data_IF_976246814864
#
_entry.id   IF_976246814864
#
_cell.length_a   1.000
_cell.length_b   1.000
_cell.length_c   1.000
_cell.angle_alpha   90.00
_cell.angle_beta   90.00
_cell.angle_gamma   90.00
#
_symmetry.space_group_name_H-M   'P 1'
#
loop_
_entity.id
_entity.type
_entity.pdbx_description
1 polymer ?
#
# COMPACT_ATOMS: atom_id res chain seq x y z
N UNK A 1 96.63 -5.13 -33.02
CA UNK A 1 95.63 -4.09 -32.68
C UNK A 1 94.43 -4.25 -31.88
N UNK A 2 94.61 -3.53 -31.27
CA UNK A 2 93.12 -4.19 -30.35
C UNK A 2 92.15 -2.54 -30.11
N UNK A 3 91.11 -2.76 -30.16
CA UNK A 3 89.89 -2.18 -30.39
C UNK A 3 88.77 -2.42 -29.51
N UNK A 4 88.75 -1.74 -28.26
CA UNK A 4 87.53 -1.83 -27.42
C UNK A 4 86.08 -1.43 -28.29
N UNK A 5 85.09 -2.33 -28.17
CA UNK A 5 83.79 -1.54 -28.19
C UNK A 5 82.97 -1.94 -27.33
N UNK A 6 82.46 -1.37 -26.37
CA UNK A 6 81.89 -1.53 -25.18
C UNK A 6 80.70 -1.02 -25.08
N UNK A 7 79.03 -1.33 -24.67
CA UNK A 7 77.86 -0.97 -24.40
C UNK A 7 77.12 0.00 -25.40
N UNK A 8 75.78 0.04 -25.53
CA UNK A 8 74.78 0.13 -24.80
C UNK A 8 73.48 -0.36 -25.12
N UNK A 9 72.88 -1.12 -24.70
CA UNK A 9 71.64 -1.69 -24.65
C UNK A 9 71.03 -1.45 -23.89
N UNK A 10 69.39 -0.78 -23.90
CA UNK A 10 68.62 -0.28 -22.70
C UNK A 10 67.93 -1.60 -22.47
N UNK A 11 67.58 -1.11 -21.28
CA UNK A 11 66.53 -2.28 -20.51
C UNK A 11 65.50 -1.39 -20.15
N UNK A 12 64.07 -1.48 -20.96
CA UNK A 12 62.73 -1.61 -20.97
C UNK A 12 62.17 -2.33 -19.50
N UNK A 13 62.15 -2.58 -18.70
CA UNK A 13 60.96 -3.13 -17.87
C UNK A 13 59.55 -3.05 -18.08
N UNK A 14 59.04 -4.07 -18.89
CA UNK A 14 57.46 -3.56 -19.17
C UNK A 14 57.21 -4.58 -17.75
N UNK A 15 56.32 -3.26 -17.07
CA UNK A 15 55.47 -4.59 -15.93
C UNK A 15 54.16 -4.83 -16.66
N UNK A 16 54.14 -6.30 -16.21
CA UNK A 16 52.81 -6.65 -17.07
C UNK A 16 51.60 -6.58 -15.74
N UNK A 17 50.88 -5.33 -15.94
CA UNK A 17 50.00 -5.64 -14.96
C UNK A 17 48.75 -6.67 -15.30
N UNK A 18 48.61 -7.34 -14.54
CA UNK A 18 47.67 -8.82 -14.80
C UNK A 18 46.27 -8.26 -14.34
N UNK A 19 45.64 -7.45 -15.21
CA UNK A 19 44.17 -7.21 -15.14
C UNK A 19 43.50 -8.38 -15.19
N UNK A 20 43.34 -9.30 -13.60
CA UNK A 20 42.36 -9.83 -12.84
C UNK A 20 41.13 -8.95 -13.35
N UNK A 21 40.08 -10.12 -13.87
CA UNK A 21 38.81 -9.49 -13.70
C UNK A 21 38.36 -9.27 -12.21
N UNK A 22 38.30 -8.78 -11.40
CA UNK A 22 37.08 -8.87 -10.13
C UNK A 22 35.74 -9.07 -10.59
N UNK A 23 35.18 -10.12 -11.08
CA UNK A 23 34.36 -10.77 -10.86
C UNK A 23 34.06 -10.94 -9.42
N UNK A 24 33.27 -9.66 -8.45
CA UNK A 24 33.29 -10.23 -7.55
C UNK A 24 31.57 -10.67 -8.24
N UNK A 25 32.04 -11.97 -7.53
CA UNK A 25 30.59 -13.35 -7.60
C UNK A 25 29.45 -12.68 -6.74
N UNK A 26 29.19 -11.57 -6.77
CA UNK A 26 27.65 -11.22 -6.30
C UNK A 26 26.70 -12.32 -6.23
N UNK A 27 26.90 -13.50 -5.82
CA UNK A 27 26.57 -14.63 -5.11
C UNK A 27 25.95 -13.86 -3.86
N UNK A 28 24.64 -13.41 -3.95
CA UNK A 28 23.43 -13.30 -3.13
C UNK A 28 22.15 -12.81 -3.20
N UNK A 29 21.86 -14.63 -3.71
CA UNK A 29 20.52 -15.07 -4.06
C UNK A 29 20.11 -15.00 -2.09
N UNK A 30 19.89 -14.17 -1.97
CA UNK A 30 19.39 -13.26 -0.71
C UNK A 30 17.77 -13.22 -1.06
N UNK A 31 16.81 -14.07 -1.71
CA UNK A 31 15.39 -13.56 -1.83
C UNK A 31 15.31 -13.43 -0.45
N UNK A 32 15.28 -12.00 -0.10
CA UNK A 32 14.73 -11.01 0.86
C UNK A 32 13.36 -11.79 0.68
N UNK A 33 12.82 -12.41 1.78
CA UNK A 33 11.37 -12.44 2.07
C UNK A 33 10.71 -11.76 1.72
N UNK A 34 9.28 -11.66 1.18
CA UNK A 34 8.53 -10.26 0.64
C UNK A 34 7.70 -9.57 2.39
N UNK A 35 7.72 -8.81 2.46
CA UNK A 35 7.13 -8.39 4.11
C UNK A 35 5.90 -8.96 4.92
N UNK A 36 5.02 -9.66 3.55
CA UNK A 36 4.14 -10.72 3.92
C UNK A 36 4.00 -11.98 4.02
N UNK A 37 4.74 -12.54 3.92
CA UNK A 37 5.66 -14.01 3.34
C UNK A 37 5.34 -14.79 4.52
N UNK A 38 5.47 -14.26 5.88
CA UNK A 38 5.39 -14.70 7.00
C UNK A 38 4.41 -15.62 7.25
N UNK A 39 2.89 -14.95 6.52
CA UNK A 39 1.75 -15.96 6.42
C UNK A 39 1.96 -17.07 6.08
N UNK A 40 2.15 -17.49 5.45
CA UNK A 40 2.78 -18.88 4.87
C UNK A 40 2.77 -19.78 5.39
N UNK A 41 3.68 -19.55 6.51
CA UNK A 41 4.17 -20.56 7.92
C UNK A 41 3.02 -20.71 8.76
N UNK A 42 2.29 -19.67 8.90
CA UNK A 42 0.62 -20.17 9.95
C UNK A 42 -0.48 -20.03 9.22
N UNK A 43 -0.17 -21.02 7.62
CA UNK A 43 -1.22 -21.45 6.96
C UNK A 43 -1.96 -22.45 7.97
N UNK A 44 -3.56 -22.56 7.66
CA UNK A 44 -4.20 -24.01 8.50
C UNK A 44 -4.10 -23.30 10.29
N UNK A 45 -3.76 -22.29 10.99
CA UNK A 45 -3.80 -22.10 12.31
C UNK A 45 -5.17 -21.85 12.24
N UNK A 46 -5.95 -21.93 13.78
CA UNK A 46 -6.80 -21.85 14.10
C UNK A 46 -7.23 -21.56 15.67
N UNK A 47 -7.93 -21.08 16.07
CA UNK A 47 -8.43 -21.10 17.88
C UNK A 47 -7.76 -22.46 18.26
N UNK A 48 -7.01 -22.04 19.29
CA UNK A 48 -6.74 -23.15 20.17
C UNK A 48 -4.95 -23.28 20.07
N UNK A 49 -4.31 -22.88 19.47
CA UNK A 49 -2.94 -22.98 18.11
C UNK A 49 -2.14 -22.48 19.05
N UNK A 50 -1.13 -22.89 19.24
CA UNK A 50 -0.07 -21.97 19.89
C UNK A 50 1.69 -22.34 18.88
N UNK A 51 1.82 -21.23 17.92
CA UNK A 51 2.41 -21.42 16.87
C UNK A 51 3.48 -19.95 17.14
N UNK A 52 4.60 -20.39 17.30
CA UNK A 52 6.03 -18.95 16.59
C UNK A 52 5.35 -18.13 15.84
N UNK A 53 5.31 -16.84 16.18
CA UNK A 53 4.84 -16.44 14.77
C UNK A 53 3.70 -15.94 14.62
N UNK A 54 2.43 -16.49 15.30
CA UNK A 54 1.19 -15.89 15.89
C UNK A 54 0.83 -14.58 15.70
N UNK A 55 2.12 -13.67 16.77
CA UNK A 55 2.21 -12.37 17.61
C UNK A 55 2.15 -11.30 16.01
N UNK A 56 2.86 -11.88 15.19
CA UNK A 56 2.90 -11.37 13.72
C UNK A 56 1.62 -10.88 13.05
N UNK A 57 0.95 -11.67 13.31
CA UNK A 57 -0.26 -12.15 12.34
C UNK A 57 -1.68 -11.27 13.88
N UNK A 58 -1.44 -11.27 14.14
CA UNK A 58 -1.75 -9.92 15.25
C UNK A 58 -1.28 -9.09 14.89
N UNK A 59 -0.31 -8.34 14.67
CA UNK A 59 0.29 -7.16 14.55
C UNK A 59 0.01 -7.17 12.86
N UNK A 60 -0.12 -7.75 12.15
CA UNK A 60 -0.68 -7.47 10.37
C UNK A 60 -1.95 -6.97 10.70
N UNK A 61 -3.10 -7.63 11.76
CA UNK A 61 -4.59 -7.67 11.48
C UNK A 61 -4.87 -5.89 12.34
N UNK A 62 -3.89 -5.81 13.72
CA UNK A 62 -3.99 -4.67 14.41
C UNK A 62 -3.66 -3.25 13.20
N UNK A 63 -2.44 -3.56 12.87
CA UNK A 63 -2.17 -2.31 11.76
C UNK A 63 -3.47 -2.13 10.53
N UNK A 64 -4.08 -3.00 10.30
CA UNK A 64 -5.11 -2.82 9.30
C UNK A 64 -6.54 -2.43 10.20
N UNK A 65 -6.69 -2.62 11.68
CA UNK A 65 -7.70 -2.06 12.16
C UNK A 65 -8.44 -3.43 12.48
N UNK A 66 -8.33 -4.70 11.98
CA UNK A 66 -9.27 -5.55 12.51
C UNK A 66 -8.97 -6.15 13.85
N UNK A 67 -8.09 -5.69 15.05
CA UNK A 67 -7.89 -6.09 16.42
C UNK A 67 -7.28 -5.00 16.57
N UNK A 68 -7.63 -5.41 18.01
CA UNK A 68 -7.39 -4.55 18.95
C UNK A 68 -7.00 -4.76 20.77
N UNK A 69 -6.17 -5.29 20.93
CA UNK A 69 -5.60 -5.56 22.66
C UNK A 69 -5.51 -4.40 23.37
N UNK A 70 -6.31 -4.19 24.74
CA UNK A 70 -6.09 -3.57 25.65
C UNK A 70 -4.85 -3.88 26.82
N UNK A 71 -4.60 -5.56 26.55
CA UNK A 71 -3.69 -6.15 27.17
C UNK A 71 -2.37 -6.22 26.04
N UNK A 72 -1.32 -5.43 26.56
CA UNK A 72 -0.37 -5.90 25.60
C UNK A 72 0.61 -7.52 25.82
N UNK A 73 -0.06 -7.84 27.14
CA UNK A 73 0.64 -9.40 27.02
C UNK A 73 -0.03 -10.37 25.80
N UNK A 74 -1.91 -10.06 25.50
CA UNK A 74 -2.08 -10.91 24.60
C UNK A 74 -1.55 -10.46 23.23
N UNK A 75 -1.05 -9.41 23.04
CA UNK A 75 -0.89 -8.62 21.76
C UNK A 75 0.51 -9.34 21.68
N UNK A 76 1.43 -9.87 22.01
CA UNK A 76 2.99 -10.35 21.86
C UNK A 76 2.83 -11.51 22.38
N UNK A 77 1.94 -12.37 22.59
CA UNK A 77 2.11 -13.55 22.63
C UNK A 77 1.98 -14.48 21.29
N UNK A 78 1.87 -16.15 20.95
CA UNK A 78 1.81 -16.44 20.17
C UNK A 78 0.80 -17.38 20.27
N UNK A 79 -0.40 -16.90 20.79
CA UNK A 79 -1.56 -17.96 21.20
C UNK A 79 -2.84 -17.17 20.35
N UNK A 80 -3.28 -18.41 19.15
CA UNK A 80 -4.47 -18.19 18.53
C UNK A 80 -5.97 -18.04 19.72
N UNK A 81 -5.92 -16.71 20.24
CA UNK A 81 -6.82 -16.49 20.91
C UNK A 81 -8.65 -15.97 20.08
N UNK A 82 -9.32 -16.00 21.14
CA UNK A 82 -11.21 -15.63 20.55
C UNK A 82 -10.95 -14.43 19.90
N UNK A 83 -9.85 -13.10 20.15
CA UNK A 83 -9.88 -11.76 19.50
C UNK A 83 -9.06 -12.16 18.46
N UNK A 84 -8.47 -13.00 17.99
CA UNK A 84 -7.67 -13.02 16.45
C UNK A 84 -8.90 -13.78 16.11
N UNK A 85 -9.31 -15.04 16.24
CA UNK A 85 -10.30 -15.41 15.29
C UNK A 85 -11.46 -14.38 14.86
N UNK A 86 -11.99 -13.65 15.86
CA UNK A 86 -13.17 -13.00 15.13
C UNK A 86 -12.43 -11.77 14.38
N UNK A 87 -10.97 -11.11 14.68
CA UNK A 87 -10.28 -10.38 13.46
C UNK A 87 -10.73 -11.06 11.72
N UNK A 88 -10.49 -12.41 12.46
CA UNK A 88 -9.67 -13.12 10.78
C UNK A 88 -11.17 -12.74 10.13
N UNK A 89 -12.51 -13.33 10.97
CA UNK A 89 -13.67 -13.76 10.40
C UNK A 89 -13.95 -12.38 10.14
N UNK A 90 -13.93 -10.98 10.67
CA UNK A 90 -13.96 -9.84 10.18
C UNK A 90 -13.50 -9.61 8.84
N UNK A 91 -11.90 -9.74 8.51
CA UNK A 91 -10.92 -9.90 7.15
C UNK A 91 -11.78 -10.97 6.13
N UNK A 92 -11.82 -11.66 6.72
CA UNK A 92 -12.90 -13.07 5.57
C UNK A 92 -13.96 -12.42 5.15
N UNK A 93 -14.56 -11.56 6.10
CA UNK A 93 -16.16 -11.18 5.56
C UNK A 93 -15.91 -9.87 4.41
N UNK A 94 -14.93 -9.16 5.24
CA UNK A 94 -14.61 -8.04 3.78
C UNK A 94 -14.12 -8.29 2.88
N UNK A 95 -13.08 -8.88 2.66
CA UNK A 95 -12.66 -9.35 1.48
C UNK A 95 -14.08 -10.60 0.71
N UNK A 96 -14.72 -10.94 0.60
CA UNK A 96 -15.61 -11.94 0.66
C UNK A 96 -15.40 -12.95 0.63
N UNK A 97 -14.78 -13.17 1.72
CA UNK A 97 -13.81 -15.07 1.51
C UNK A 97 -14.65 -15.89 2.44
N UNK A 98 -14.80 -17.17 2.10
CA UNK A 98 -15.51 -18.29 3.52
C UNK A 98 -15.14 -17.80 4.56
N UNK A 99 -16.34 -17.74 5.63
CA UNK A 99 -15.82 -16.79 7.02
C UNK A 99 -15.29 -18.12 7.91
N UNK A 100 -13.95 -18.56 7.85
CA UNK A 100 -13.57 -19.63 8.92
C UNK A 100 -12.85 -19.49 9.97
N UNK A 101 -13.24 -18.25 10.17
CA UNK A 101 -12.03 -18.06 11.86
C UNK A 101 -10.18 -18.41 11.95
N UNK A 102 -10.11 -19.27 10.72
CA UNK A 102 -8.85 -19.81 10.30
C UNK A 102 -7.75 -19.33 9.22
N UNK A 103 -6.71 -19.63 9.21
CA UNK A 103 -6.36 -18.59 8.51
C UNK A 103 -5.85 -19.42 7.46
N UNK A 104 -6.83 -19.74 6.47
CA UNK A 104 -7.02 -21.11 5.55
C UNK A 104 -6.04 -20.44 4.35
N UNK A 105 -5.75 -21.30 3.38
CA UNK A 105 -4.86 -20.98 2.12
C UNK A 105 -5.90 -19.49 1.31
N UNK A 106 -6.90 -19.32 1.21
CA UNK A 106 -7.30 -18.51 0.71
C UNK A 106 -7.21 -16.99 1.32
N UNK A 107 -7.44 -16.87 2.90
CA UNK A 107 -7.45 -16.25 3.49
C UNK A 107 -5.63 -15.49 3.89
N UNK A 108 -4.51 -16.73 3.32
CA UNK A 108 -3.09 -16.35 3.60
C UNK A 108 -2.81 -15.73 1.81
N UNK A 109 -3.53 -16.25 1.09
CA UNK A 109 -3.45 -15.43 -0.48
C UNK A 109 -3.95 -14.31 -0.51
N UNK A 110 -4.88 -14.08 -0.09
CA UNK A 110 -5.20 -12.85 -0.05
C UNK A 110 -4.40 -11.23 0.80
N UNK A 111 -4.14 -11.97 2.23
CA UNK A 111 -3.60 -11.12 3.12
C UNK A 111 -1.62 -11.10 2.68
N UNK A 112 -1.51 -12.09 1.66
CA UNK A 112 -0.21 -11.60 1.38
C UNK A 112 -0.20 -10.30 0.13
N UNK A 113 -1.53 -10.28 -0.58
CA UNK A 113 -1.44 -9.44 -1.66
C UNK A 113 -0.83 -7.70 -1.05
N UNK A 114 -0.40 -7.55 -2.20
CA UNK A 114 0.04 -5.94 -1.84
C UNK A 114 -1.31 -4.87 -1.94
N UNK A 115 -0.54 -3.83 -1.27
CA UNK A 115 -2.22 -3.45 -0.75
C UNK A 115 -1.64 -1.58 -0.39
N UNK A 116 -2.67 -0.80 -0.26
CA UNK A 116 -2.58 0.41 0.15
C UNK A 116 -2.58 0.19 1.82
N UNK A 117 -1.85 1.14 2.42
CA UNK A 117 -1.72 1.27 3.75
C UNK A 117 -2.49 1.98 4.87
N UNK A 118 -3.70 2.77 4.41
CA UNK A 118 -5.00 2.71 5.24
C UNK A 118 -5.08 1.34 5.56
N UNK A 119 -5.82 1.80 7.35
CA UNK A 119 -6.54 0.82 8.14
C UNK A 119 -7.98 0.57 7.02
N UNK A 120 -8.54 -0.64 7.06
CA UNK A 120 -9.50 -1.23 6.78
C UNK A 120 -10.74 -1.19 7.75
N UNK A 121 -10.70 -0.86 9.24
CA UNK A 121 -11.66 -0.76 10.25
C UNK A 121 -10.28 -0.03 11.00
N UNK A 122 -11.72 1.62 11.10
CA UNK A 122 -11.34 2.64 12.39
C UNK A 122 -11.67 2.56 13.20
N UNK A 123 -11.51 2.34 14.44
CA UNK A 123 -12.69 2.59 15.92
C UNK A 123 -13.57 1.84 15.44
N UNK A 124 -13.36 0.61 15.86
CA UNK A 124 -14.38 -1.19 15.70
C UNK A 124 -15.39 -0.67 14.59
N UNK A 125 -16.11 0.41 13.58
CA UNK A 125 -16.64 0.03 12.70
C UNK A 125 -16.11 -0.57 11.59
N UNK A 126 -16.45 -1.62 11.23
CA UNK A 126 -16.40 -1.93 9.93
C UNK A 126 -16.98 -1.46 9.13
N UNK A 127 -16.41 -0.75 7.75
CA UNK A 127 -17.30 -0.13 6.89
C UNK A 127 -17.13 -0.27 5.55
N UNK A 128 -16.01 -2.08 5.34
CA UNK A 128 -16.33 -2.81 4.20
C UNK A 128 -17.39 -3.76 4.19
N UNK A 129 -18.78 -3.08 3.85
CA UNK A 129 -20.23 -3.51 4.28
C UNK A 129 -20.02 -5.00 2.54
N UNK A 130 -19.61 -6.13 3.60
CA UNK A 130 -19.83 -6.87 2.06
C UNK A 130 -21.55 -7.73 1.73
N UNK A 131 -22.81 -6.62 2.35
CA UNK A 131 -23.70 -7.17 1.93
C UNK A 131 -24.61 -8.13 2.77
N UNK A 132 -23.10 -8.96 3.51
CA UNK A 132 -23.47 -10.42 4.40
C UNK A 132 -24.01 -9.96 5.60
N UNK A 133 -25.32 -9.43 5.80
CA UNK A 133 -25.85 -9.41 7.25
C UNK A 133 -25.90 -10.45 7.82
N UNK A 134 -25.53 -10.67 8.86
CA UNK A 134 -25.55 -12.09 9.80
C UNK A 134 -26.76 -11.95 10.42
N UNK A 135 -27.46 -13.00 10.61
CA UNK A 135 -29.28 -12.98 10.25
C UNK A 135 -30.04 -13.16 11.70
N UNK A 136 -29.45 -11.77 12.77
CA UNK A 136 -30.19 -11.51 13.63
C UNK A 136 -30.82 -9.70 13.75
N UNK A 137 -31.85 -9.49 12.47
CA UNK A 137 -32.93 -8.79 12.75
C UNK A 137 -33.54 -8.69 11.37
N UNK A 138 -35.32 -8.55 11.46
CA UNK A 138 -35.89 -8.11 10.60
C UNK A 138 -36.00 -6.87 9.72
N UNK A 139 -35.47 -6.85 8.47
CA UNK A 139 -37.12 -6.25 7.55
C UNK A 139 -36.78 -6.09 6.30
N UNK A 140 -37.68 -6.47 5.50
CA UNK A 140 -37.91 -6.07 3.71
C UNK A 140 -38.06 -4.89 3.55
N UNK A 141 -36.73 -4.21 3.10
CA UNK A 141 -36.98 -3.19 2.10
C UNK A 141 -35.39 -3.24 1.15
N UNK A 142 -35.93 -3.18 -0.20
CA UNK A 142 -34.67 -3.55 -1.00
C UNK A 142 -34.07 -2.37 -1.20
N UNK A 143 -32.79 -2.84 -0.05
CA UNK A 143 -31.93 -1.40 -0.13
C UNK A 143 -31.01 -1.64 -1.33
N UNK A 144 -30.74 -0.67 -2.19
CA UNK A 144 -29.23 -0.72 -2.86
C UNK A 144 -28.11 -0.49 -1.92
N UNK A 145 -27.10 -1.07 -1.19
CA UNK A 145 -26.49 -1.78 -0.28
C UNK A 145 -24.97 -0.81 -1.01
N UNK A 146 -25.04 0.38 -0.34
CA UNK A 146 -23.65 1.09 -1.03
C UNK A 146 -22.57 0.21 -0.31
N UNK A 147 -21.39 -0.01 -1.36
CA UNK A 147 -20.24 -0.77 -0.69
C UNK A 147 -19.17 0.18 -0.57
N UNK A 148 -19.37 1.56 -0.75
CA UNK A 148 -18.43 2.45 -0.92
C UNK A 148 -18.60 3.14 0.89
N UNK A 149 -17.61 3.40 1.09
CA UNK A 149 -17.52 4.18 2.59
C UNK A 149 -16.97 5.19 2.94
N UNK A 150 -16.73 5.95 4.14
CA UNK A 150 -15.99 7.34 4.12
C UNK A 150 -15.46 7.32 5.25
N UNK A 151 -14.31 8.01 6.04
CA UNK A 151 -13.80 7.83 7.14
C UNK A 151 -14.76 8.39 8.76
N UNK A 152 -15.16 8.22 9.65
CA UNK A 152 -15.47 8.28 11.00
C UNK A 152 -15.40 9.82 10.97
N UNK A 153 -16.93 10.46 10.98
CA UNK A 153 -17.43 11.50 10.88
C UNK A 153 -17.15 12.32 9.51
N UNK A 154 -17.36 11.60 8.76
CA UNK A 154 -17.18 12.29 6.60
C UNK A 154 -16.12 13.33 6.93
N UNK A 155 -14.87 13.19 6.92
CA UNK A 155 -14.26 14.50 6.94
C UNK A 155 -14.06 14.59 5.40
N UNK A 156 -14.02 15.93 5.13
CA UNK A 156 -14.48 16.42 3.97
C UNK A 156 -13.62 18.21 4.14
N UNK A 157 -13.05 18.16 2.61
CA UNK A 157 -12.52 19.39 2.27
C UNK A 157 -13.88 20.64 2.55
N UNK A 158 -13.78 21.92 2.90
CA UNK A 158 -14.72 22.78 3.13
C UNK A 158 -15.78 23.05 1.80
N UNK A 159 -16.83 22.95 1.42
CA UNK A 159 -17.23 23.85 0.09
C UNK A 159 -17.00 24.60 -0.28
N UNK A 160 -16.26 25.59 0.08
CA UNK A 160 -15.40 27.21 -0.25
C UNK A 160 -14.48 26.92 -0.82
N UNK A 161 -13.70 24.96 -0.23
CA UNK A 161 -12.59 24.51 -1.03
C UNK A 161 -12.20 23.24 -1.83
N UNK A 162 -12.82 23.63 -3.19
CA UNK A 162 -13.09 23.05 -4.35
C UNK A 162 -11.81 23.00 -5.34
N UNK A 163 -11.12 24.15 -5.24
CA UNK A 163 -10.01 24.13 -6.11
C UNK A 163 -8.49 23.94 -4.92
N UNK A 164 -8.00 22.78 -5.13
CA UNK A 164 -6.89 21.92 -4.06
C UNK A 164 -5.42 22.23 -4.71
N UNK A 165 -4.61 22.63 -4.48
CA UNK A 165 -3.09 22.66 -4.75
C UNK A 165 -2.76 21.29 -4.46
N UNK A 166 -2.00 21.25 -5.41
CA UNK A 166 -0.74 19.78 -5.06
C UNK A 166 0.89 19.97 -5.33
N UNK A 167 1.26 19.48 -4.48
CA UNK A 167 3.04 19.59 -4.48
C UNK A 167 3.63 18.36 -4.24
N UNK A 168 4.31 18.35 -5.44
CA UNK A 168 5.56 17.01 -5.30
C UNK A 168 6.85 17.41 -3.95
N UNK A 169 7.48 16.46 -3.05
CA UNK A 169 8.52 16.76 -2.10
C UNK A 169 9.64 16.76 -3.30
N UNK A 170 10.79 17.39 -2.96
CA UNK A 170 12.45 17.48 -3.61
C UNK A 170 12.32 15.99 -3.39
N UNK A 171 12.81 15.51 -4.53
CA UNK A 171 13.44 14.22 -5.34
C UNK A 171 12.18 13.36 -5.33
N UNK A 172 11.32 13.69 -5.52
CA UNK A 172 10.15 12.73 -6.16
C UNK A 172 10.39 12.53 -7.89
N UNK A 173 10.96 11.34 -7.92
CA UNK A 173 10.94 10.83 -9.43
C UNK A 173 10.24 11.11 -10.23
N UNK A 174 10.51 12.36 -11.26
CA UNK A 174 10.33 13.19 -12.30
C UNK A 174 8.85 12.21 -13.18
N UNK A 175 9.41 10.66 -12.57
CA UNK A 175 8.39 9.63 -14.18
C UNK A 175 7.36 9.39 -13.20
N UNK A 176 7.06 9.74 -12.34
CA UNK A 176 6.02 9.49 -11.33
C UNK A 176 4.78 10.96 -11.26
N UNK A 177 5.51 12.19 -11.32
CA UNK A 177 4.89 13.51 -11.56
C UNK A 177 3.44 12.96 -12.60
N UNK A 178 3.58 13.04 -14.21
CA UNK A 178 2.76 13.27 -14.81
C UNK A 178 1.49 12.06 -14.58
N UNK A 179 2.19 10.83 -14.41
CA UNK A 179 0.78 9.95 -14.01
C UNK A 179 0.02 9.88 -12.76
N UNK A 180 0.26 10.70 -11.76
CA UNK A 180 -0.36 11.21 -10.59
C UNK A 180 -0.89 12.68 -11.15
N UNK A 181 -0.36 13.26 -11.72
CA UNK A 181 -1.36 14.03 -12.25
C UNK A 181 -2.55 13.80 -12.97
N UNK A 182 -2.36 12.47 -13.87
CA UNK A 182 -3.48 12.27 -14.51
C UNK A 182 -4.82 11.81 -13.53
N UNK A 183 -4.28 11.03 -12.29
CA UNK A 183 -4.90 10.44 -11.20
C UNK A 183 -6.06 11.67 -10.47
N UNK A 184 -5.29 13.16 -10.53
CA UNK A 184 -6.02 14.30 -10.03
C UNK A 184 -7.20 14.42 -11.46
N UNK A 185 -6.86 15.26 -12.75
CA UNK A 185 -7.81 14.94 -13.60
C UNK A 185 -8.77 13.99 -13.53
N UNK A 186 -8.13 12.45 -13.51
CA UNK A 186 -9.93 11.94 -13.69
C UNK A 186 -10.78 11.58 -12.45
N UNK A 187 -10.05 12.55 -10.89
CA UNK A 187 -11.10 12.71 -10.05
C UNK A 187 -11.88 14.15 -10.06
N UNK A 188 -10.78 15.13 -11.05
CA UNK A 188 -11.62 15.85 -11.20
C UNK A 188 -12.48 16.31 -12.35
N UNK A 189 -12.33 15.08 -13.33
CA UNK A 189 -13.54 14.90 -14.58
C UNK A 189 -14.71 14.61 -13.46
N UNK A 190 -14.61 14.06 -12.32
CA UNK A 190 -15.73 12.99 -11.99
C UNK A 190 -16.57 13.69 -10.71
N UNK A 191 -15.96 14.82 -10.61
CA UNK A 191 -16.44 15.87 -9.31
C UNK A 191 -15.96 17.34 -9.62
N UNK A 192 -16.85 17.96 -8.19
CA UNK A 192 -16.79 19.47 -8.84
C UNK A 192 -14.92 19.82 -8.44
N UNK A 193 -14.10 19.01 -7.49
CA UNK A 193 -12.64 19.80 -7.54
C UNK A 193 -12.07 20.13 -8.64
N UNK A 194 -11.49 21.21 -8.43
CA UNK A 194 -10.00 22.01 -10.07
C UNK A 194 -8.62 20.90 -8.80
N UNK A 195 -7.46 20.62 -9.56
CA UNK A 195 -6.45 20.35 -9.16
C UNK A 195 -5.66 21.49 -9.87
N UNK A 196 -4.44 21.73 -8.98
CA UNK A 196 -3.44 22.42 -9.66
C UNK A 196 -2.03 22.55 -9.40
N UNK A 197 -0.79 21.91 -9.89
CA UNK A 197 0.29 21.63 -9.50
C UNK A 197 0.49 22.97 -9.27
N UNK A 198 1.52 23.13 -7.86
CA UNK A 198 2.34 24.27 -7.35
C UNK A 198 3.52 23.83 -6.84
N UNK A 199 4.67 24.77 -7.07
CA UNK A 199 6.16 24.53 -7.36
C UNK A 199 6.69 24.58 -5.76
N UNK A 200 5.99 25.57 -4.84
CA UNK A 200 6.60 25.32 -3.60
C UNK A 200 5.72 24.14 -3.10
N UNK A 201 6.09 23.21 -2.87
CA UNK A 201 5.31 22.35 -1.93
C UNK A 201 4.73 22.65 -1.18
N UNK A 202 5.72 23.25 -0.06
CA UNK A 202 5.33 23.77 1.49
C UNK A 202 3.42 24.40 1.46
N UNK A 203 3.35 25.26 0.45
CA UNK A 203 1.97 25.23 0.51
C UNK A 203 0.81 24.93 -0.27
N UNK A 204 1.39 23.69 -0.83
CA UNK A 204 -0.05 23.03 -1.25
C UNK A 204 -0.61 21.97 -0.39
N UNK A 205 -1.81 22.73 -0.70
CA UNK A 205 -3.19 21.65 0.11
C UNK A 205 -3.03 20.63 0.20
N UNK A 206 -2.04 19.68 -0.91
CA UNK A 206 -1.83 18.28 -1.00
C UNK A 206 -0.18 18.11 -1.23
N UNK A 207 0.14 17.15 -0.48
CA UNK A 207 1.40 16.86 -0.37
C UNK A 207 1.96 15.33 -0.67
N UNK A 208 2.64 15.38 -1.70
CA UNK A 208 3.27 14.02 -2.20
C UNK A 208 4.91 14.04 -1.89
N UNK A 209 4.49 13.01 -1.85
CA UNK A 209 6.31 12.51 -1.31
C UNK A 209 6.53 10.70 -1.47
N UNK A 210 7.59 9.90 -2.12
CA UNK A 210 7.98 8.49 -1.89
C UNK A 210 9.05 8.79 -0.62
N UNK A 211 8.69 7.75 0.33
CA UNK A 211 9.62 7.40 1.69
C UNK A 211 9.92 6.22 1.72
N UNK A 212 10.85 5.84 2.50
CA UNK A 212 11.20 4.30 2.61
C UNK A 212 11.30 4.19 4.51
N UNK A 213 10.81 3.08 4.86
CA UNK A 213 10.90 2.56 6.13
C UNK A 213 9.53 3.59 7.05
N UNK A 214 10.74 3.88 8.37
CA UNK A 214 10.00 4.99 9.07
C UNK A 214 10.18 6.21 8.61
N UNK A 215 8.64 6.98 8.65
CA UNK A 215 9.69 8.34 7.99
C UNK A 215 8.24 9.86 8.73
N UNK A 216 8.50 9.49 9.70
CA UNK A 216 7.98 10.57 10.86
C UNK A 216 6.03 10.73 11.10
N UNK A 217 5.41 9.71 10.30
CA UNK A 217 3.68 9.45 10.42
C UNK A 217 3.54 8.29 11.39
N UNK A 218 4.45 8.02 12.00
CA UNK A 218 3.69 6.58 12.51
C UNK A 218 3.34 5.27 11.61
N UNK A 219 2.85 5.28 10.53
CA UNK A 219 2.70 4.95 9.12
C UNK A 219 3.77 4.05 8.58
N UNK A 220 4.84 3.36 8.84
CA UNK A 220 5.78 3.12 8.56
C UNK A 220 6.20 2.11 7.14
N UNK A 221 6.24 2.18 6.14
CA UNK A 221 6.72 1.31 5.04
C UNK A 221 7.31 -0.26 5.55
N UNK A 222 6.92 -0.89 4.52
CA UNK A 222 7.63 -2.32 5.10
C UNK A 222 9.13 -2.37 3.83
N UNK A 223 9.34 -1.97 2.78
CA UNK A 223 10.13 -2.07 1.99
C UNK A 223 8.77 -2.75 0.93
N UNK A 224 10.16 -3.83 0.21
CA UNK A 224 9.41 -4.28 -1.00
C UNK A 224 8.05 -5.22 -1.32
N UNK A 225 7.00 -4.83 -1.86
CA UNK A 225 5.83 -5.89 -1.81
C UNK A 225 5.36 -5.35 -0.11
N UNK A 226 4.08 -5.71 0.35
CA UNK A 226 3.32 -5.20 1.15
C UNK A 226 2.34 -4.03 1.06
N UNK A 227 3.13 -3.31 1.76
CA UNK A 227 2.17 -1.60 1.63
C UNK A 227 2.84 -0.86 0.61
N UNK A 228 2.23 -0.46 -0.25
CA UNK A 228 2.37 0.55 -1.55
C UNK A 228 2.60 1.71 -1.27
N UNK A 229 1.41 2.36 -0.66
CA UNK A 229 1.28 3.73 -0.77
C UNK A 229 0.52 4.17 0.44
N UNK A 230 0.05 4.95 0.99
CA UNK A 230 -0.87 5.48 2.00
C UNK A 230 -1.13 6.89 1.74
N UNK A 231 -2.72 7.24 2.18
CA UNK A 231 -2.72 8.54 2.29
C UNK A 231 -3.78 8.89 3.19
N UNK A 232 -3.71 10.09 3.78
CA UNK A 232 -4.47 11.01 4.96
C UNK A 232 -5.49 11.68 4.72
N UNK A 233 -6.75 10.96 5.14
CA UNK A 233 -8.33 12.12 5.45
C UNK A 233 -8.29 13.51 5.31
N UNK A 234 -9.10 14.00 4.35
CA UNK A 234 -8.98 15.68 4.24
C UNK A 234 -9.45 16.03 6.02
N UNK A 235 -8.56 17.04 5.84
CA UNK A 235 -7.56 18.00 5.37
C UNK A 235 -6.34 18.00 6.03
N UNK A 236 -6.08 16.57 5.86
CA UNK A 236 -4.54 16.33 6.36
C UNK A 236 -3.51 16.62 5.14
N UNK A 237 -3.74 16.26 4.12
CA UNK A 237 -3.32 16.54 2.97
C UNK A 237 -2.01 15.67 2.42
N UNK A 238 -1.67 15.01 3.01
CA UNK A 238 -0.89 13.60 2.61
C UNK A 238 -0.62 12.75 1.93
N UNK A 239 0.06 12.40 1.09
CA UNK A 239 0.27 10.90 0.18
C UNK A 239 1.57 10.45 -0.05
N UNK A 240 1.77 9.62 0.81
CA UNK A 240 3.36 9.13 0.35
C UNK A 240 3.07 7.82 -0.43
N UNK A 241 3.71 7.41 -1.09
CA UNK A 241 4.31 6.14 -1.71
C UNK A 241 5.68 5.40 -1.57
N UNK A 242 5.74 4.05 -1.08
CA UNK A 242 7.03 3.46 -0.65
C UNK A 242 7.88 3.80 -2.04
N UNK A 243 8.97 4.17 -1.97
CA UNK A 243 9.98 4.35 -2.25
C UNK A 243 11.47 3.07 -2.68
N UNK A 244 10.41 1.77 -2.03
CA UNK A 244 11.31 0.63 -2.37
C UNK A 244 10.62 -0.10 -3.07
N UNK A 245 9.22 0.08 -3.89
CA UNK A 245 8.62 -0.57 -4.50
C UNK A 245 9.11 -0.36 -6.06
N UNK A 246 8.69 -1.12 -7.04
CA UNK A 246 9.00 -1.35 -8.46
C UNK A 246 7.73 -0.55 -9.48
N UNK A 247 8.39 0.75 -9.19
CA UNK A 247 6.97 1.91 -9.92
C UNK A 247 7.22 1.53 -11.59
N UNK A 248 6.40 1.65 -11.90
CA UNK A 248 6.35 1.78 -13.83
C UNK A 248 5.07 2.69 -13.67
N UNK A 249 4.73 3.18 -15.26
CA UNK A 249 3.55 3.43 -16.02
C UNK A 249 3.35 2.69 -16.87
N UNK A 250 1.59 1.94 -16.79
CA UNK A 250 0.91 1.39 -17.23
C UNK A 250 1.37 -0.68 -16.58
N UNK A 251 0.51 -1.20 -17.32
CA UNK A 251 0.41 -2.53 -16.77
C UNK A 251 1.93 -3.17 -17.35
N UNK A 252 2.72 -3.09 -16.31
CA UNK A 252 4.61 -3.72 -16.36
C UNK A 252 4.33 -4.83 -15.32
N UNK A 253 4.75 -6.33 -16.07
CA UNK A 253 4.59 -7.52 -15.07
C UNK A 253 5.87 -7.34 -14.00
N UNK A 254 4.99 -7.49 -12.47
CA UNK A 254 6.32 -7.20 -11.55
C UNK A 254 6.53 -5.57 -11.10
N UNK A 255 5.75 -4.68 -11.36
CA UNK A 255 5.91 -2.97 -11.25
C UNK A 255 4.37 -3.03 -10.94
N UNK A 256 4.17 -2.36 -10.05
CA UNK A 256 2.61 -1.14 -9.51
C UNK A 256 3.49 -0.21 -10.51
N UNK A 257 1.71 0.02 -11.31
CA UNK A 257 1.09 1.04 -11.94
C UNK A 257 1.15 2.03 -11.01
N UNK A 258 2.15 3.46 -11.28
CA UNK A 258 2.00 4.72 -10.21
C UNK A 258 0.42 6.15 -10.43
N UNK A 259 0.05 5.88 -11.86
CA UNK A 259 -1.06 6.49 -12.26
C UNK A 259 -2.43 5.36 -11.35
N UNK A 260 -2.19 4.28 -11.34
CA UNK A 260 -3.50 3.29 -10.53
C UNK A 260 -3.19 3.54 -8.90
N UNK A 261 -1.97 3.36 -8.48
CA UNK A 261 -2.15 3.76 -6.92
C UNK A 261 -2.42 5.03 -6.92
N UNK A 262 -2.11 6.30 -7.13
CA UNK A 262 -2.60 7.38 -6.90
C UNK A 262 -3.81 7.55 -7.03
N UNK A 263 -4.13 6.96 -7.82
CA UNK A 263 -6.11 7.16 -8.03
C UNK A 263 -6.19 6.75 -7.12
N UNK A 264 -6.25 5.43 -6.46
CA UNK A 264 -6.97 4.91 -5.24
C UNK A 264 -6.59 6.11 -4.28
N UNK A 265 -5.06 6.30 -3.65
CA UNK A 265 -4.71 6.88 -2.23
C UNK A 265 -5.03 8.15 -2.29
N UNK A 266 -5.89 9.19 -3.93
CA UNK A 266 -6.30 10.49 -3.82
C UNK A 266 -8.11 10.36 -3.88
N UNK A 267 -8.24 9.08 -3.73
CA UNK A 267 -9.67 9.00 -2.96
C UNK A 267 -9.71 9.02 -1.53
N UNK A 268 -8.82 8.84 -1.07
CA UNK A 268 -8.63 8.88 0.52
C UNK A 268 -8.59 10.19 1.17
N UNK A 269 -7.56 11.06 -0.22
CA UNK A 269 -7.11 12.57 -0.23
C UNK A 269 -8.98 13.06 -0.24
N UNK A 270 -9.59 12.78 -0.95
CA UNK A 270 -10.85 13.41 -1.10
C UNK A 270 -12.00 12.81 -0.02
N UNK A 271 -11.58 11.92 1.42
CA UNK A 271 -12.38 11.67 1.99
C UNK A 271 -13.10 10.22 2.02
N UNK A 272 -12.81 9.21 0.98
CA UNK A 272 -13.00 8.13 0.29
C UNK A 272 -12.11 6.92 1.46
N UNK A 273 -13.04 5.75 2.18
CA UNK A 273 -12.61 4.89 2.91
C UNK A 273 -12.56 3.48 1.31
N UNK A 274 -11.91 2.47 1.97
CA UNK A 274 -12.20 1.44 0.94
C UNK A 274 -13.46 0.49 0.60
N UNK A 275 -13.14 0.06 0.05
CA UNK A 275 -14.74 -0.57 -0.64
C UNK A 275 -14.31 -1.78 -0.89
N UNK A 276 -15.33 -2.50 -0.76
CA UNK A 276 -15.50 -4.17 -0.63
C UNK A 276 -15.34 -4.76 -1.85
N UNK A 277 -15.83 -4.04 -2.73
CA UNK A 277 -15.88 -4.13 -4.42
C UNK A 277 -14.81 -4.03 -4.78
N UNK A 278 -13.99 -5.36 -5.08
CA UNK A 278 -13.00 -5.68 -6.09
C UNK A 278 -12.30 -5.14 -7.36
N UNK A 279 -13.36 -4.87 -7.73
CA UNK A 279 -13.16 -3.86 -9.08
C UNK A 279 -13.59 -2.45 -9.32
N UNK A 280 -13.43 -1.92 -7.94
CA UNK A 280 -13.73 -0.71 -7.13
C UNK A 280 -12.21 0.29 -7.54
N UNK A 281 -11.79 1.42 -7.18
CA UNK A 281 -10.23 1.82 -7.26
C UNK A 281 -10.13 1.51 -5.53
N UNK A 282 -10.85 2.16 -4.98
CA UNK A 282 -10.68 2.06 -3.74
C UNK A 282 -10.58 0.48 -2.41
N UNK A 283 -10.74 -0.05 -3.86
CA UNK A 283 -10.59 -1.26 -3.06
C UNK A 283 -9.22 -1.99 -2.57
N UNK A 284 -8.58 -2.63 -1.54
CA UNK A 284 -7.43 -2.30 -0.58
C UNK A 284 -5.94 -2.94 -1.40
N UNK A 285 -6.56 -3.80 -2.25
CA UNK A 285 -5.51 -5.04 -2.61
C UNK A 285 -5.07 -4.11 -4.26
N UNK A 286 -3.60 -4.05 -4.63
CA UNK A 286 -3.64 -3.91 -6.40
C UNK A 286 -2.51 -4.81 -6.90
N UNK A 287 -2.53 -5.54 -7.90
CA UNK A 287 -1.79 -6.21 -8.11
C UNK A 287 -0.57 -5.71 -9.02
N UNK A 288 0.63 -6.32 -8.72
CA UNK A 288 1.54 -6.14 -9.97
C UNK A 288 1.16 -5.98 -11.56
N UNK A 289 1.71 -5.47 -12.08
CA UNK A 289 1.67 -5.44 -13.70
C UNK A 289 0.02 -5.00 -14.00
N UNK A 290 -0.48 -4.87 -13.33
CA UNK A 290 -2.36 -4.12 -13.75
C UNK A 290 -2.19 -2.58 -13.90
N UNK A 291 -3.52 -2.69 -14.68
CA UNK A 291 -3.91 -0.52 -14.21
C UNK A 291 -5.51 -0.73 -14.00
N UNK A 292 -5.80 0.20 -13.53
CA UNK A 292 -7.10 0.68 -12.97
C UNK A 292 -7.73 1.87 -13.01
N UNK A 293 -9.17 2.06 -12.78
CA UNK A 293 -9.55 3.12 -13.47
C UNK A 293 -11.04 3.25 -12.51
N UNK A 294 -11.64 4.08 -12.44
CA UNK A 294 -12.63 4.62 -11.43
C UNK A 294 -13.66 3.64 -11.59
N UNK A 295 -14.14 2.47 -10.75
CA UNK A 295 -15.86 1.81 -10.87
C UNK A 295 -17.19 2.61 -10.50
N UNK A 296 -18.14 2.35 -10.48
CA UNK A 296 -19.39 2.84 -10.71
C UNK A 296 -19.46 3.27 -8.75
N UNK A 297 -19.06 2.26 -8.31
CA UNK A 297 -18.83 2.27 -6.66
C UNK A 297 -18.29 3.21 -6.27
N UNK A 298 -17.09 3.51 -6.70
CA UNK A 298 -16.33 4.95 -6.21
C UNK A 298 -16.81 6.56 -6.45
N UNK A 299 -17.41 6.59 -7.61
CA UNK A 299 -17.76 7.92 -8.72
C UNK A 299 -19.25 7.97 -7.55
N UNK A 300 -20.14 6.89 -7.30
CA UNK A 300 -21.70 6.70 -6.10
C UNK A 300 -20.87 7.00 -4.60
N UNK A 301 -20.02 6.82 -3.84
CA UNK A 301 -19.44 7.25 -3.02
C UNK A 301 -18.48 8.90 -2.80
N UNK A 302 -17.92 9.20 -4.05
CA UNK A 302 -17.77 10.60 -4.15
C UNK A 302 -18.87 11.41 -4.55
N UNK A 303 -19.63 11.34 -5.09
CA UNK A 303 -21.26 11.97 -4.96
C UNK A 303 -21.99 12.15 -4.35
N UNK A 304 -22.07 11.13 -3.22
CA UNK A 304 -22.56 10.78 -1.87
C UNK A 304 -22.01 11.71 -0.96
N UNK A 305 -20.39 11.69 -1.21
CA UNK A 305 -19.82 12.69 -0.09
C UNK A 305 -20.08 14.26 0.14
N UNK A 306 -19.83 14.24 -1.13
CA UNK A 306 -19.89 16.09 -1.67
C UNK A 306 -21.14 16.59 -2.46
N UNK A 307 -21.95 15.67 -2.36
CA UNK A 307 -23.38 15.93 -3.04
C UNK A 307 -24.06 16.33 -4.54
N UNK A 308 -23.16 15.59 -5.19
CA UNK A 308 -22.65 16.12 -6.35
C UNK A 308 -23.20 15.22 -7.78
#
# INVERSE_FOLDING_TARGET
>A
MASKAFLILSFTLIVFISLLPFAALANFNDKKSLPFDFLKHLQGCHKGDKLKGIHKLKTYLEHFGYLHYKNQSHANDDDFDELLEFALKTYQLNYHLKVTGSLDSQTVSKMIMPRCGVPDIVNDTTRMDSGKKNHHHSSTILHTVSHYTFFRGNPKWPASKYSLTYGFLPQTPTRAMNPVAKAFQTWAANTHFRFSRVQDYTTADIKIGFHRGNHGDRNSFDGRGGILAHAFAPQNGRFHFDADERWAVGAIQGAYDVETVALHEIGHLLGLEHSSVEGAIMYPTISAGTTKGLHRDDIQGIRALYNV
#
